data_IF_437063782085
#
_entry.id   IF_437063782085
#
_cell.length_a   1.000
_cell.length_b   1.000
_cell.length_c   1.000
_cell.angle_alpha   90.00
_cell.angle_beta   90.00
_cell.angle_gamma   90.00
#
_symmetry.space_group_name_H-M   'P 1'
#
loop_
_entity.id
_entity.type
_entity.pdbx_description
1 polymer ?
#
# COMPACT_ATOMS: atom_id res chain seq x y z
N UNK A 1 31.45 6.23 -2.33
CA UNK A 1 30.12 6.23 -1.37
C UNK A 1 29.43 6.74 -3.27
N UNK A 2 28.55 6.32 -3.47
CA UNK A 2 27.33 6.49 -4.11
C UNK A 2 26.45 7.75 -4.09
N UNK A 3 25.89 8.30 -5.58
CA UNK A 3 25.33 9.60 -5.61
C UNK A 3 24.41 9.83 -4.30
N UNK A 4 23.72 8.41 -4.48
CA UNK A 4 22.10 8.54 -3.62
C UNK A 4 22.39 7.90 -2.77
N UNK A 5 23.69 7.29 -1.67
CA UNK A 5 24.14 7.14 -0.63
C UNK A 5 23.03 7.57 0.91
N UNK A 6 22.63 6.68 0.88
CA UNK A 6 21.58 6.60 2.27
C UNK A 6 20.41 7.47 2.19
N UNK A 7 20.02 7.22 0.77
CA UNK A 7 18.40 7.98 0.66
C UNK A 7 17.71 6.16 0.52
N UNK A 8 16.15 6.62 0.73
CA UNK A 8 15.34 5.77 0.69
C UNK A 8 14.50 6.59 -0.45
N UNK A 9 13.93 5.51 -1.71
CA UNK A 9 13.15 6.22 -2.31
C UNK A 9 11.94 4.68 -2.16
N UNK A 10 10.74 5.09 -1.69
CA UNK A 10 9.58 4.62 -1.62
C UNK A 10 8.27 4.95 -2.54
N UNK A 11 7.55 4.07 -3.29
CA UNK A 11 6.70 4.21 -3.97
C UNK A 11 5.23 3.36 -4.15
N UNK A 12 3.73 4.20 -3.91
CA UNK A 12 3.03 3.42 -4.79
C UNK A 12 3.12 2.42 -5.97
N UNK A 13 2.48 1.18 -6.11
CA UNK A 13 2.35 1.16 -7.53
C UNK A 13 1.51 1.63 -8.33
N UNK A 14 -0.27 1.25 -8.14
CA UNK A 14 -0.83 1.38 -8.91
C UNK A 14 -1.25 2.61 -8.87
N UNK A 15 -1.37 3.09 -10.22
CA UNK A 15 -1.81 4.39 -10.96
C UNK A 15 -0.18 5.77 -10.20
N UNK A 16 1.07 4.89 -9.76
CA UNK A 16 1.72 6.07 -9.20
C UNK A 16 2.78 5.34 -10.11
N UNK A 17 3.81 4.21 -9.60
CA UNK A 17 4.56 3.59 -10.65
C UNK A 17 4.58 2.72 -11.73
N UNK A 18 3.47 2.12 -12.13
CA UNK A 18 2.72 1.81 -12.96
C UNK A 18 1.53 2.27 -13.65
N UNK A 19 1.70 2.34 -15.08
CA UNK A 19 0.83 2.71 -15.80
C UNK A 19 -0.35 2.79 -15.95
N UNK A 20 -1.16 3.08 -16.34
CA UNK A 20 -2.54 2.69 -16.34
C UNK A 20 -3.10 1.02 -17.06
N UNK A 21 -2.09 1.04 -17.62
CA UNK A 21 -2.11 -0.44 -18.57
C UNK A 21 -1.05 -0.99 -17.77
N UNK A 22 -0.88 -0.93 -16.43
CA UNK A 22 -0.40 -1.85 -15.13
C UNK A 22 1.21 -2.35 -15.53
N UNK A 23 1.68 -1.68 -16.42
CA UNK A 23 3.11 -1.69 -17.02
C UNK A 23 4.34 -0.27 -15.92
N UNK A 24 5.74 -0.69 -15.53
CA UNK A 24 6.09 -0.03 -15.62
C UNK A 24 7.15 0.15 -16.95
N UNK A 25 7.36 1.70 -17.03
CA UNK A 25 8.00 2.02 -18.80
C UNK A 25 9.13 2.06 -18.17
N UNK A 26 10.07 1.53 -19.44
CA UNK A 26 11.53 1.45 -19.44
C UNK A 26 12.67 2.87 -19.30
N UNK A 27 11.98 4.01 -19.36
CA UNK A 27 12.32 5.17 -18.51
C UNK A 27 11.90 5.20 -16.99
N UNK A 28 11.06 4.68 -16.28
CA UNK A 28 11.09 4.72 -15.06
C UNK A 28 12.27 3.56 -14.74
N UNK A 29 11.97 2.17 -15.55
CA UNK A 29 13.39 1.27 -15.01
C UNK A 29 14.08 1.13 -14.93
N UNK A 30 15.06 2.01 -16.08
CA UNK A 30 16.16 2.33 -15.88
C UNK A 30 17.01 3.66 -15.42
N UNK A 31 15.68 4.37 -14.96
CA UNK A 31 15.85 5.82 -14.18
C UNK A 31 15.94 4.92 -12.03
N UNK A 32 15.24 3.59 -12.19
CA UNK A 32 15.28 3.13 -10.63
C UNK A 32 16.64 2.28 -10.91
N UNK A 33 17.04 1.66 -11.64
CA UNK A 33 18.12 0.81 -11.60
C UNK A 33 19.58 1.73 -11.71
N UNK A 34 19.76 3.22 -12.36
CA UNK A 34 20.49 3.70 -12.16
C UNK A 34 20.97 4.30 -10.66
N UNK A 35 19.45 4.64 -9.84
CA UNK A 35 19.25 5.40 -8.81
C UNK A 35 19.83 4.14 -7.54
N UNK A 36 19.67 2.94 -7.79
CA UNK A 36 20.31 1.89 -7.27
C UNK A 36 21.43 1.45 -7.21
N UNK A 37 22.05 1.27 -8.49
CA UNK A 37 23.56 1.60 -9.03
C UNK A 37 24.25 2.87 -8.04
N UNK A 38 23.83 3.95 -8.11
CA UNK A 38 24.42 4.80 -7.44
C UNK A 38 24.16 5.27 -5.89
N UNK A 39 23.72 3.52 -5.29
CA UNK A 39 23.96 3.77 -3.62
C UNK A 39 22.49 3.93 -3.13
N UNK A 40 21.26 4.25 -3.78
CA UNK A 40 19.90 4.92 -3.80
C UNK A 40 19.61 3.41 -3.13
N UNK A 41 18.63 3.48 -2.23
CA UNK A 41 17.63 2.24 -1.24
C UNK A 41 15.99 2.40 -2.12
N UNK A 42 15.53 1.78 -3.22
CA UNK A 42 14.19 1.55 -3.67
C UNK A 42 13.50 0.21 -2.96
N UNK A 43 11.86 1.21 -2.93
CA UNK A 43 10.96 -0.36 -2.74
C UNK A 43 9.71 0.72 -2.84
N UNK A 44 8.54 -0.35 -2.57
CA UNK A 44 7.45 -0.37 -2.88
C UNK A 44 7.15 -0.23 -1.76
N UNK A 45 5.20 0.75 -1.37
CA UNK A 45 4.48 0.91 -0.18
C UNK A 45 3.11 0.73 -0.96
N UNK A 46 2.65 -0.41 -0.51
CA UNK A 46 1.65 -1.17 -0.88
C UNK A 46 0.14 -1.55 -0.47
N UNK A 47 -0.94 -1.59 -0.62
CA UNK A 47 -2.10 -2.49 0.18
C UNK A 47 -1.96 -3.84 -0.09
N UNK A 48 -1.23 -4.67 -0.93
CA UNK A 48 -1.12 -5.92 -1.66
C UNK A 48 -1.09 -6.32 -0.27
N UNK A 49 -1.10 -7.65 -0.55
CA UNK A 49 -0.28 -8.64 -0.15
C UNK A 49 0.94 -9.14 -0.86
N UNK A 50 1.56 -9.86 -0.16
CA UNK A 50 3.31 -10.88 -0.49
C UNK A 50 2.93 -11.03 -1.49
N UNK A 51 2.55 -11.98 -1.96
CA UNK A 51 2.13 -12.67 -3.36
C UNK A 51 1.60 -11.57 -4.48
N UNK A 52 0.58 -10.86 -4.03
CA UNK A 52 0.35 -9.66 -5.43
C UNK A 52 1.60 -8.93 -5.51
N UNK A 53 2.42 -8.58 -4.85
CA UNK A 53 3.85 -7.80 -5.17
C UNK A 53 4.25 -8.77 -6.02
N UNK A 54 4.55 -9.57 -5.61
CA UNK A 54 5.64 -10.86 -6.23
C UNK A 54 5.46 -10.68 -7.99
N UNK A 55 4.44 -10.74 -7.91
CA UNK A 55 4.07 -10.45 -9.94
C UNK A 55 4.75 -8.96 -10.16
N UNK A 56 5.49 -8.10 -9.28
CA UNK A 56 6.84 -6.88 -10.02
C UNK A 56 7.69 -7.34 -9.86
N UNK A 57 7.85 -8.19 -9.46
CA UNK A 57 9.74 -8.42 -9.20
C UNK A 57 10.20 -8.80 -10.80
N UNK A 58 9.26 -9.91 -11.22
CA UNK A 58 9.60 -9.56 -12.58
C UNK A 58 9.85 -8.54 -13.75
N UNK A 59 9.52 -7.63 -13.37
CA UNK A 59 9.52 -6.28 -13.51
C UNK A 59 10.57 -5.61 -13.18
N UNK A 60 10.60 -4.92 -11.92
CA UNK A 60 11.41 -4.03 -11.61
C UNK A 60 11.68 -5.03 -10.19
N UNK A 61 13.26 -5.41 -9.38
CA UNK A 61 13.30 -6.14 -8.09
C UNK A 61 14.05 -4.77 -7.39
N UNK A 62 13.30 -4.58 -6.23
CA UNK A 62 13.52 -3.15 -5.52
C UNK A 62 14.65 -4.03 -4.64
N UNK A 63 15.77 -2.79 -4.14
CA UNK A 63 16.69 -3.54 -3.29
C UNK A 63 17.07 -3.16 -1.79
N UNK A 64 15.50 -2.69 -1.50
CA UNK A 64 14.83 -2.44 0.20
C UNK A 64 13.96 -3.52 0.16
N UNK A 65 13.37 -3.71 1.75
CA UNK A 65 12.53 -4.30 2.14
C UNK A 65 11.66 -3.79 1.57
N UNK A 66 10.14 -4.38 1.32
CA UNK A 66 8.59 -3.94 0.87
C UNK A 66 8.18 -3.85 1.93
N UNK A 67 7.09 -2.54 2.20
CA UNK A 67 5.56 -1.77 2.93
C UNK A 67 4.42 -2.61 2.17
N UNK A 68 3.71 -3.64 2.27
CA UNK A 68 2.78 -4.21 2.29
C UNK A 68 1.71 -4.30 3.32
N UNK A 69 0.44 -4.91 2.72
CA UNK A 69 -0.71 -4.67 3.73
C UNK A 69 -0.97 -3.17 4.28
N UNK A 70 -1.16 -2.13 3.91
CA UNK A 70 -0.96 -0.82 3.69
C UNK A 70 -0.34 -0.56 4.92
N UNK A 71 0.67 -0.87 4.73
CA UNK A 71 1.92 -0.59 6.37
C UNK A 71 1.79 -1.46 7.52
N UNK A 72 0.72 -2.23 7.49
CA UNK A 72 0.82 -3.46 8.41
C UNK A 72 2.01 -4.27 8.46
N UNK A 73 2.68 -4.39 7.57
CA UNK A 73 3.81 -5.44 6.88
C UNK A 73 5.23 -4.66 6.32
N UNK A 74 6.33 -5.87 6.69
CA UNK A 74 7.35 -4.90 6.03
C UNK A 74 8.22 -6.34 5.36
N UNK A 75 8.32 -6.72 4.36
CA UNK A 75 8.70 -8.08 3.83
C UNK A 75 10.06 -8.06 3.10
N UNK A 76 11.23 -8.17 3.22
CA UNK A 76 12.25 -8.76 2.31
C UNK A 76 12.25 -9.43 1.45
N UNK A 77 12.42 -9.44 0.09
CA UNK A 77 12.32 -10.38 -0.95
C UNK A 77 13.52 -10.88 -1.06
N UNK A 78 15.02 -10.36 -0.76
CA UNK A 78 15.69 -10.27 -0.90
C UNK A 78 16.58 -12.02 0.32
N UNK A 79 15.90 -12.29 1.42
CA UNK A 79 15.90 -12.92 2.83
C UNK A 79 14.46 -13.58 2.62
N UNK A 80 13.68 -13.69 1.85
CA UNK A 80 12.11 -14.06 2.08
C UNK A 80 11.50 -14.38 3.45
N UNK A 81 11.33 -12.77 4.10
CA UNK A 81 11.35 -13.37 4.86
C UNK A 81 10.37 -12.14 5.20
N UNK A 82 9.28 -11.87 6.23
CA UNK A 82 8.82 -10.89 7.40
C UNK A 82 9.29 -10.26 8.12
N UNK A 83 10.11 -9.18 8.37
CA UNK A 83 10.76 -8.36 8.96
C UNK A 83 9.98 -7.95 10.55
N UNK A 84 8.63 -7.49 9.96
CA UNK A 84 7.90 -6.68 10.68
C UNK A 84 6.38 -7.11 10.25
N UNK A 85 5.83 -7.61 11.25
CA UNK A 85 4.04 -7.38 10.71
C UNK A 85 2.95 -7.79 12.27
N UNK A 86 1.91 -6.48 11.94
CA UNK A 86 1.10 -6.28 13.14
C UNK A 86 -0.17 -6.77 12.87
N UNK A 87 -0.79 -7.28 13.66
CA UNK A 87 -1.95 -8.52 13.06
C UNK A 87 -3.24 -7.49 14.07
N UNK A 88 -4.70 -7.77 13.56
CA UNK A 88 -5.71 -7.77 14.26
C UNK A 88 -5.80 -7.87 15.57
N UNK A 89 -6.41 -8.01 15.98
CA UNK A 89 -6.50 -8.44 17.35
C UNK A 89 -8.06 -9.57 17.86
N UNK A 90 -8.22 -9.99 18.57
CA UNK A 90 -9.35 -11.12 18.45
C UNK A 90 -10.76 -10.40 18.49
N UNK A 91 -10.41 -9.27 18.88
CA UNK A 91 -11.66 -8.15 18.46
C UNK A 91 -12.43 -7.90 17.28
N UNK A 92 -11.19 -7.51 16.32
CA UNK A 92 -11.97 -7.61 14.69
C UNK A 92 -12.77 -8.67 14.24
N UNK A 93 -13.14 -9.68 15.03
CA UNK A 93 -13.97 -10.62 14.31
C UNK A 93 -15.57 -10.03 14.32
N UNK A 94 -15.50 -9.11 15.43
CA UNK A 94 -16.79 -8.06 15.78
C UNK A 94 -17.15 -7.00 14.93
N UNK A 95 -15.91 -6.01 14.79
CA UNK A 95 -15.83 -5.27 13.59
C UNK A 95 -16.68 -6.14 12.38
N UNK A 96 -16.27 -7.17 12.06
CA UNK A 96 -16.09 -7.94 10.75
C UNK A 96 -17.87 -8.24 10.69
N UNK A 97 -17.98 -9.03 11.90
CA UNK A 97 -19.35 -9.40 12.28
C UNK A 97 -20.35 -8.03 12.20
N UNK A 98 -20.42 -6.66 12.62
CA UNK A 98 -21.04 -5.93 12.29
C UNK A 98 -21.25 -5.35 11.09
N UNK A 99 -20.28 -5.56 9.95
CA UNK A 99 -20.67 -4.88 8.54
C UNK A 99 -21.36 -6.45 8.03
N UNK A 100 -20.80 -7.58 8.58
CA UNK A 100 -21.18 -8.65 7.83
C UNK A 100 -23.08 -9.08 7.76
N UNK A 101 -23.56 -8.75 9.06
CA UNK A 101 -24.88 -8.47 9.36
C UNK A 101 -25.21 -7.57 8.47
N UNK A 102 -24.81 -6.08 9.07
CA UNK A 102 -25.55 -5.39 8.23
C UNK A 102 -25.82 -4.61 6.68
N UNK A 103 -24.70 -5.47 6.10
CA UNK A 103 -24.59 -4.79 4.69
C UNK A 103 -24.42 -5.77 3.66
N UNK A 104 -25.48 -6.60 3.54
CA UNK A 104 -25.21 -8.48 2.89
C UNK A 104 -24.99 -7.78 1.52
N UNK A 105 -24.50 -7.02 0.78
CA UNK A 105 -24.04 -6.89 -0.37
C UNK A 105 -22.62 -6.70 -0.33
N UNK A 106 -22.19 -6.10 0.75
CA UNK A 106 -20.30 -6.19 0.66
C UNK A 106 -19.65 -7.54 0.84
N UNK A 107 -18.48 -7.60 0.06
CA UNK A 107 -18.11 -9.39 0.22
C UNK A 107 -17.12 -8.71 1.26
N UNK A 108 -16.34 -10.10 1.61
CA UNK A 108 -15.22 -9.94 2.61
C UNK A 108 -14.07 -10.76 2.71
N UNK A 109 -13.45 -9.85 2.57
CA UNK A 109 -11.86 -10.78 2.30
C UNK A 109 -11.25 -10.76 3.89
N UNK A 110 -10.76 -11.50 4.62
CA UNK A 110 -9.94 -11.20 5.54
C UNK A 110 -8.41 -12.05 4.80
N UNK A 111 -7.51 -10.99 5.10
CA UNK A 111 -6.35 -11.21 4.76
C UNK A 111 -5.23 -11.57 5.97
N UNK A 112 -4.77 -12.66 5.76
CA UNK A 112 -3.77 -13.39 6.72
C UNK A 112 -1.83 -12.98 6.38
N UNK A 113 -0.89 -13.42 7.59
CA UNK A 113 0.21 -13.66 6.76
C UNK A 113 0.42 -14.52 5.26
N UNK A 114 0.02 -15.58 4.82
CA UNK A 114 -0.36 -16.75 3.95
C UNK A 114 -1.42 -16.70 2.99
N UNK A 115 -2.53 -15.72 2.90
CA UNK A 115 -3.46 -16.16 1.98
C UNK A 115 -4.64 -14.92 2.59
N UNK A 116 -5.67 -14.72 1.39
CA UNK A 116 -6.76 -14.21 1.39
C UNK A 116 -7.90 -15.32 1.80
N UNK A 117 -8.74 -14.97 2.96
CA UNK A 117 -9.75 -16.04 3.11
C UNK A 117 -10.99 -14.80 2.79
N UNK A 118 -11.90 -15.83 1.53
CA UNK A 118 -13.25 -15.20 1.08
C UNK A 118 -14.37 -15.31 1.87
N UNK A 119 -14.80 -14.79 2.75
CA UNK A 119 -15.94 -15.19 3.49
C UNK A 119 -17.38 -14.59 3.34
N UNK A 120 -17.34 -13.62 1.88
CA UNK A 120 -18.18 -13.31 1.62
C UNK A 120 -18.02 -12.87 0.31
N UNK A 121 -18.59 -13.49 -0.83
CA UNK A 121 -18.54 -12.74 -2.19
C UNK A 121 -19.41 -11.69 -2.86
N UNK A 122 -19.05 -10.95 -3.63
CA UNK A 122 -19.64 -10.49 -5.08
C UNK A 122 -19.20 -10.45 -6.29
N UNK A 123 -19.78 -9.18 -7.26
CA UNK A 123 -18.73 -9.68 -8.48
C UNK A 123 -17.42 -8.59 -8.79
N UNK A 124 -17.29 -7.68 -7.57
CA UNK A 124 -16.05 -6.88 -7.14
C UNK A 124 -14.78 -8.09 -6.55
N UNK A 125 -15.57 -8.96 -5.66
CA UNK A 125 -14.15 -9.43 -5.37
C UNK A 125 -14.08 -11.01 -6.31
N UNK A 126 -14.63 -11.13 -7.22
CA UNK A 126 -14.29 -12.33 -8.17
C UNK A 126 -13.45 -11.26 -9.05
N UNK A 127 -13.89 -10.04 -9.71
CA UNK A 127 -12.70 -9.39 -10.47
C UNK A 127 -11.45 -9.35 -9.52
N UNK A 128 -11.29 -8.63 -7.72
CA UNK A 128 -10.10 -8.64 -7.42
C UNK A 128 -9.00 -9.95 -7.64
N UNK A 129 -10.14 -10.75 -7.16
CA UNK A 129 -9.37 -12.14 -7.23
C UNK A 129 -8.26 -12.37 -8.47
N UNK A 130 -9.13 -12.33 -9.73
CA UNK A 130 -8.68 -11.94 -10.94
C UNK A 130 -7.22 -11.23 -11.48
N UNK A 131 -7.48 -9.97 -10.64
CA UNK A 131 -6.48 -8.91 -10.84
C UNK A 131 -5.05 -9.16 -10.30
N UNK A 132 -5.60 -9.55 -8.67
CA UNK A 132 -4.59 -10.24 -7.62
C UNK A 132 -3.74 -11.47 -8.04
N UNK A 133 -4.59 -12.66 -8.99
CA UNK A 133 -4.09 -13.92 -9.33
C UNK A 133 -3.71 -14.70 -7.82
N UNK A 134 -5.06 -14.34 -7.01
CA UNK A 134 -5.72 -15.20 -5.92
C UNK A 134 -6.18 -16.70 -5.88
N UNK A 135 -5.89 -17.48 -5.29
CA UNK A 135 -6.27 -18.29 -5.33
C UNK A 135 -7.54 -18.89 -4.22
N UNK A 136 -8.57 -19.76 -4.92
CA UNK A 136 -10.08 -19.56 -4.10
C UNK A 136 -9.03 -20.61 -2.75
N UNK A 137 -9.96 -19.55 -1.86
CA UNK A 137 -9.98 -19.60 -0.33
C UNK A 137 -11.36 -18.88 0.40
N UNK A 138 -13.04 -20.19 0.27
CA UNK A 138 -14.31 -19.40 0.74
C UNK A 138 -13.83 -20.42 1.46
N UNK A 139 -14.01 -19.62 2.79
CA UNK A 139 -14.21 -20.06 4.42
C UNK A 139 -15.00 -18.99 5.27
N UNK A 140 -15.75 -19.61 6.22
CA UNK A 140 -16.44 -18.54 7.34
C UNK A 140 -15.73 -18.16 8.18
N UNK A 141 -15.80 -16.55 8.48
CA UNK A 141 -15.19 -15.55 9.00
C UNK A 141 -14.74 -16.31 10.63
N UNK A 142 -15.76 -16.81 11.17
CA UNK A 142 -15.49 -17.74 12.12
C UNK A 142 -14.13 -19.17 12.26
N UNK A 143 -14.09 -19.31 11.01
CA UNK A 143 -13.01 -20.54 11.23
C UNK A 143 -11.71 -20.04 10.29
N UNK A 144 -11.81 -18.73 10.35
CA UNK A 144 -10.23 -18.49 10.16
C UNK A 144 -9.20 -18.11 11.20
N UNK A 145 -8.47 -19.03 11.05
CA UNK A 145 -7.68 -19.53 12.43
C UNK A 145 -6.43 -18.79 12.96
N UNK A 146 -6.00 -18.69 11.63
CA UNK A 146 -4.62 -17.78 11.48
C UNK A 146 -4.69 -15.87 12.12
N UNK A 147 -3.98 -15.22 12.67
CA UNK A 147 -3.61 -13.54 12.71
C UNK A 147 -4.40 -13.36 11.16
N UNK A 148 -5.17 -12.54 11.54
CA UNK A 148 -5.59 -11.15 10.46
C UNK A 148 -4.92 -10.67 10.37
N UNK A 149 -4.34 -10.14 9.10
CA UNK A 149 -3.55 -8.81 9.18
C UNK A 149 -4.47 -7.78 8.81
N UNK A 150 -5.35 -7.80 7.99
CA UNK A 150 -6.48 -6.91 7.38
C UNK A 150 -7.68 -7.67 7.07
N UNK A 151 -8.87 -6.40 6.82
CA UNK A 151 -9.73 -6.72 6.70
C UNK A 151 -10.09 -6.08 4.94
N UNK A 152 -11.01 -6.49 4.42
CA UNK A 152 -11.12 -6.09 2.69
C UNK A 152 -12.54 -5.83 2.74
N UNK A 153 -13.69 -4.53 2.86
CA UNK A 153 -14.83 -4.62 2.66
C UNK A 153 -15.11 -4.56 1.03
N UNK A 154 -15.67 -5.25 0.24
CA UNK A 154 -15.49 -4.77 -1.48
C UNK A 154 -16.95 -4.56 -1.75
N UNK A 155 -17.21 -3.48 -2.33
CA UNK A 155 -18.52 -3.41 -2.87
C UNK A 155 -18.43 -1.88 -3.92
N UNK A 156 -20.05 -1.90 -4.75
CA UNK A 156 -19.96 -0.74 -5.28
C UNK A 156 -19.40 0.42 -5.13
N UNK A 157 -19.10 1.09 -5.94
CA UNK A 157 -18.26 2.62 -5.39
C UNK A 157 -19.21 3.53 -4.48
N UNK A 158 -20.43 3.72 -5.12
CA UNK A 158 -21.19 4.69 -4.39
C UNK A 158 -22.08 4.10 -3.16
N UNK A 159 -21.40 2.90 -2.28
CA UNK A 159 -21.78 1.88 -1.23
C UNK A 159 -20.85 2.05 -0.35
N UNK A 160 -19.71 2.32 -0.82
CA UNK A 160 -18.06 2.24 -0.20
C UNK A 160 -17.84 3.37 1.37
N UNK A 161 -18.55 4.57 0.99
CA UNK A 161 -19.21 5.73 2.00
C UNK A 161 -20.20 5.27 2.92
N UNK A 162 -21.16 4.27 2.67
CA UNK A 162 -21.95 3.81 3.71
C UNK A 162 -21.27 2.72 4.97
N UNK A 163 -20.19 2.20 4.10
CA UNK A 163 -19.16 1.10 5.29
C UNK A 163 -18.69 2.01 6.05
N UNK A 164 -17.96 3.07 5.32
CA UNK A 164 -16.71 4.23 5.76
C UNK A 164 -17.82 5.11 7.10
N UNK A 165 -19.26 5.81 6.44
CA UNK A 165 -19.41 6.35 7.97
C UNK A 165 -20.16 5.21 9.12
N UNK A 166 -20.70 4.30 8.22
CA UNK A 166 -21.44 2.72 9.75
C UNK A 166 -20.00 2.70 10.68
N UNK A 167 -19.04 2.53 10.32
CA UNK A 167 -18.05 2.70 11.01
C UNK A 167 -17.51 3.77 11.78
N UNK A 168 -17.56 4.63 11.34
CA UNK A 168 -17.38 6.10 12.12
C UNK A 168 -18.05 6.65 13.20
N UNK A 169 -19.51 6.23 12.79
CA UNK A 169 -20.28 5.80 14.01
C UNK A 169 -20.44 4.65 15.17
N UNK A 170 -19.41 3.69 14.84
CA UNK A 170 -19.10 2.83 15.55
C UNK A 170 -18.24 2.82 16.91
N UNK A 171 -18.35 1.98 17.87
CA UNK A 171 -17.60 1.94 18.20
C UNK A 171 -16.13 1.13 17.88
N UNK A 172 -16.10 1.12 16.85
CA UNK A 172 -14.60 0.69 16.25
C UNK A 172 -13.79 1.68 15.41
N UNK A 173 -14.33 2.88 15.73
CA UNK A 173 -13.61 4.20 14.75
C UNK A 173 -12.52 4.53 15.67
N UNK A 174 -12.07 4.01 16.67
CA UNK A 174 -11.19 4.41 17.40
C UNK A 174 -10.19 3.39 17.99
N UNK A 175 -10.40 2.16 17.25
CA UNK A 175 -10.01 0.84 17.96
C UNK A 175 -9.38 0.56 16.54
N UNK A 176 -9.38 0.79 15.71
CA UNK A 176 -8.96 0.11 14.27
C UNK A 176 -8.33 1.30 13.73
N UNK A 177 -7.23 1.30 12.71
CA UNK A 177 -7.31 2.26 11.56
C UNK A 177 -8.03 1.67 10.23
N UNK A 178 -8.66 2.66 9.51
CA UNK A 178 -9.58 2.58 7.97
C UNK A 178 -8.66 3.06 7.10
N UNK A 179 -9.22 2.67 5.67
CA UNK A 179 -8.47 2.90 4.93
C UNK A 179 -9.44 3.09 3.45
N UNK A 180 -9.58 4.32 2.66
CA UNK A 180 -10.40 3.70 1.38
C UNK A 180 -8.90 3.50 0.37
N UNK A 181 -8.11 2.05 -0.27
CA UNK A 181 -7.79 1.96 -1.02
C UNK A 181 -7.91 1.94 -2.46
N UNK A 182 -9.28 1.86 -2.86
CA UNK A 182 -9.52 2.42 -4.42
C UNK A 182 -11.03 2.52 -3.98
N UNK A 183 -11.82 3.10 -5.26
CA UNK A 183 -12.89 3.21 -5.02
C UNK A 183 -14.27 1.97 -4.47
N UNK A 184 -13.34 0.87 -4.73
CA UNK A 184 -14.60 -0.19 -3.96
C UNK A 184 -14.02 -1.03 -3.18
N UNK A 185 -12.87 -0.20 -2.42
CA UNK A 185 -12.62 -0.77 -1.23
C UNK A 185 -12.63 -0.46 0.40
N UNK A 186 -12.80 -0.62 0.96
CA UNK A 186 -12.79 -0.08 2.39
C UNK A 186 -12.28 -1.13 3.23
N UNK A 187 -10.83 -0.81 4.28
CA UNK A 187 -9.93 -1.71 4.32
C UNK A 187 -9.76 -0.96 6.55
N UNK A 188 -10.30 -2.51 7.02
CA UNK A 188 -9.84 -2.53 8.33
C UNK A 188 -8.33 -2.88 8.58
N UNK A 189 -7.46 -2.47 9.60
CA UNK A 189 -6.29 -2.65 9.44
C UNK A 189 -6.24 -2.56 11.36
N UNK A 190 -4.88 -2.76 11.70
CA UNK A 190 -4.46 -2.74 13.10
C UNK A 190 -4.47 -1.21 13.65
N UNK A 191 -4.76 -1.00 14.72
CA UNK A 191 -4.46 0.72 15.12
C UNK A 191 -3.30 1.48 14.86
N UNK A 192 -3.29 1.97 14.04
CA UNK A 192 -1.55 2.90 14.13
C UNK A 192 -0.71 2.09 12.18
N UNK A 193 -1.65 1.40 11.88
CA UNK A 193 -0.91 1.18 10.50
C UNK A 193 -1.27 1.42 9.37
N UNK A 194 -1.24 2.31 8.66
CA UNK A 194 -1.21 2.82 7.64
C UNK A 194 0.42 2.72 7.09
N UNK A 195 0.27 3.32 5.42
CA UNK A 195 1.70 3.71 4.75
C UNK A 195 2.74 4.52 5.24
N UNK A 196 2.52 5.32 6.02
CA UNK A 196 3.56 6.70 6.46
C UNK A 196 4.39 5.69 7.26
N UNK A 197 3.39 5.13 8.41
CA UNK A 197 3.65 4.45 9.98
C UNK A 197 5.02 3.45 9.09
N UNK A 198 4.17 2.38 8.15
CA UNK A 198 5.43 1.23 7.27
C UNK A 198 6.78 2.19 6.97
N UNK A 199 6.57 3.58 6.62
CA UNK A 199 7.70 4.22 6.35
C UNK A 199 8.33 4.46 6.79
N UNK A 200 7.99 4.73 8.26
CA UNK A 200 8.81 5.20 9.35
C UNK A 200 9.79 3.91 9.71
N UNK A 201 8.67 2.81 9.86
CA UNK A 201 9.42 1.95 10.21
C UNK A 201 10.52 1.26 9.42
N UNK A 202 10.28 1.05 8.37
CA UNK A 202 10.99 0.78 7.28
C UNK A 202 12.35 1.24 7.22
N UNK A 203 12.51 3.13 7.71
CA UNK A 203 13.21 3.70 7.73
C UNK A 203 14.29 3.65 9.01
N UNK A 204 13.63 3.44 10.08
CA UNK A 204 14.05 3.06 11.52
C UNK A 204 14.87 1.61 11.14
N UNK A 205 14.60 0.27 10.58
CA UNK A 205 15.25 -0.69 10.54
C UNK A 205 16.17 -0.75 9.22
N UNK A 206 15.89 0.35 8.63
CA UNK A 206 17.77 0.53 7.78
C UNK A 206 18.50 1.55 8.36
N UNK A 207 18.38 1.99 9.00
CA UNK A 207 19.16 3.19 9.97
C UNK A 207 19.25 4.53 9.02
N UNK A 208 18.01 4.68 8.23
CA UNK A 208 17.93 5.86 7.46
C UNK A 208 17.22 7.03 8.32
N UNK A 209 17.80 8.15 7.80
CA UNK A 209 16.71 9.47 8.55
C UNK A 209 15.84 9.92 8.12
N UNK A 210 14.62 10.16 8.34
CA UNK A 210 13.14 10.00 7.67
C UNK A 210 13.31 11.04 7.06
N UNK A 211 13.98 12.15 7.08
CA UNK A 211 14.52 13.52 6.45
C UNK A 211 15.24 13.44 4.67
N UNK A 212 15.39 11.71 4.95
CA UNK A 212 16.25 11.09 3.68
C UNK A 212 15.43 10.26 2.91
N UNK A 213 14.06 10.19 3.17
CA UNK A 213 13.08 9.08 2.73
C UNK A 213 12.47 10.08 1.44
N UNK A 214 12.12 9.90 0.01
CA UNK A 214 11.17 10.12 -0.61
C UNK A 214 10.00 9.04 -0.59
N UNK A 215 8.97 9.71 -0.70
CA UNK A 215 7.54 8.78 -1.28
C UNK A 215 6.85 9.79 -1.70
N UNK A 216 6.55 8.50 -2.62
CA UNK A 216 5.15 8.90 -3.96
C UNK A 216 4.38 8.14 -4.09
N UNK A 217 2.81 8.53 -4.47
CA UNK A 217 1.60 7.78 -4.23
C UNK A 217 0.56 8.95 -4.64
N UNK A 218 -0.60 8.37 -5.14
CA UNK A 218 -1.47 8.90 -5.83
C UNK A 218 -2.93 8.79 -5.00
N UNK A 219 -3.35 8.03 -4.16
CA UNK A 219 -4.80 7.77 -3.31
C UNK A 219 -4.79 8.03 -1.97
N UNK A 220 -5.80 7.91 -1.24
CA UNK A 220 -6.24 8.51 -0.30
C UNK A 220 -5.06 7.83 0.73
N UNK A 221 -5.22 6.39 0.74
CA UNK A 221 -4.44 5.26 1.53
C UNK A 221 -2.37 6.25 1.78
N UNK A 222 -2.24 6.45 0.60
CA UNK A 222 -1.13 7.52 0.29
C UNK A 222 -0.85 8.96 1.09
N UNK A 223 -1.80 9.32 1.53
CA UNK A 223 -1.75 11.07 2.02
C UNK A 223 -0.32 10.25 3.63
N UNK A 224 -0.89 9.69 4.23
CA UNK A 224 0.08 9.29 5.46
C UNK A 224 1.79 9.14 5.29
N UNK A 225 1.52 8.35 3.65
CA UNK A 225 3.22 7.95 3.24
C UNK A 225 4.09 9.04 2.82
N UNK A 226 3.46 10.10 2.03
CA UNK A 226 4.04 11.35 1.10
C UNK A 226 3.65 12.42 2.22
N UNK A 227 2.99 12.30 3.41
CA UNK A 227 3.12 13.28 4.64
C UNK A 227 4.36 13.00 5.46
N UNK A 228 4.32 11.98 5.67
CA UNK A 228 5.96 11.33 6.61
C UNK A 228 7.22 11.37 6.28
N UNK A 229 6.98 11.53 4.56
CA UNK A 229 8.27 11.20 4.20
C UNK A 229 8.85 12.43 3.92
N UNK A 230 10.31 12.82 4.01
CA UNK A 230 11.24 13.66 3.90
C UNK A 230 10.94 14.52 2.51
N UNK A 231 10.44 14.01 1.57
CA UNK A 231 10.16 14.28 -0.06
C UNK A 231 8.86 13.50 0.14
N UNK A 232 7.70 14.23 0.60
CA UNK A 232 6.51 13.38 -0.18
C UNK A 232 5.82 14.42 -1.58
N UNK A 233 5.81 13.20 -2.87
CA UNK A 233 5.48 13.21 -4.12
C UNK A 233 4.22 12.77 -4.10
N UNK A 234 2.95 13.67 -4.87
CA UNK A 234 2.05 13.71 -5.38
C UNK A 234 2.33 13.14 -6.76
N UNK A 235 1.87 12.05 -7.72
CA UNK A 235 1.62 12.19 -9.16
C UNK A 235 0.62 13.24 -9.97
N UNK A 236 0.97 13.34 -10.92
CA UNK A 236 -0.51 14.77 -11.58
C UNK A 236 -1.61 14.60 -11.57
N UNK A 237 -1.76 12.70 -11.43
CA UNK A 237 -3.68 11.44 -11.61
C UNK A 237 -3.97 11.77 -9.87
N UNK A 238 -3.50 12.44 -8.83
CA UNK A 238 -2.93 11.99 -7.41
C UNK A 238 -4.77 12.64 -7.24
N UNK A 239 -5.33 11.64 -6.59
CA UNK A 239 -6.50 12.85 -5.50
C UNK A 239 -5.86 13.73 -5.28
N UNK A 240 -6.82 14.83 -5.03
CA UNK A 240 -6.76 16.32 -4.50
C UNK A 240 -6.18 16.47 -3.15
N UNK A 241 -6.50 15.34 -2.19
CA UNK A 241 -5.85 15.07 -0.95
C UNK A 241 -4.86 14.72 -0.49
N UNK A 242 -3.96 14.13 -1.89
CA UNK A 242 -2.39 13.50 -1.75
C UNK A 242 -1.72 15.01 -2.07
N UNK A 243 -2.11 15.14 -3.01
CA UNK A 243 -1.03 16.89 -3.82
C UNK A 243 -1.42 17.96 -2.67
N UNK A 244 -2.60 17.85 -1.53
CA UNK A 244 -2.53 18.92 -0.61
C UNK A 244 -1.69 18.48 0.34
N UNK A 245 -1.32 17.08 0.27
CA UNK A 245 -0.62 16.24 1.79
C UNK A 245 1.25 16.30 1.15
N UNK A 246 1.27 16.13 0.00
CA UNK A 246 2.55 16.29 -1.13
C UNK A 246 3.31 17.56 -0.58
N UNK A 247 4.86 17.31 -0.60
CA UNK A 247 5.73 18.19 -0.86
C UNK A 247 6.11 19.06 -2.16
N UNK A 248 5.57 18.18 -2.93
CA UNK A 248 5.70 18.30 -4.54
C UNK A 248 4.74 17.80 -5.57
N UNK A 249 4.43 18.08 -6.69
CA UNK A 249 3.54 17.29 -7.50
C UNK A 249 4.74 17.05 -8.79
N UNK A 250 4.79 15.50 -9.30
CA UNK A 250 5.58 15.29 -10.42
C UNK A 250 4.33 15.26 -11.61
N UNK A 251 5.06 14.76 -12.98
CA UNK A 251 3.87 14.38 -13.83
C UNK A 251 2.95 12.88 -13.32
N UNK A 252 2.09 12.57 -14.14
CA UNK A 252 1.42 11.71 -14.38
C UNK A 252 1.75 10.29 -14.06
N UNK A 253 1.15 9.24 -13.80
CA UNK A 253 1.72 7.57 -13.92
C UNK A 253 2.38 7.41 -15.32
N UNK A 254 1.54 7.99 -16.20
CA UNK A 254 1.92 7.18 -17.62
C UNK A 254 3.08 8.56 -18.52
N UNK A 255 3.88 9.20 -17.51
CA UNK A 255 4.72 9.80 -17.91
C UNK A 255 6.11 10.03 -17.59
N UNK A 256 6.41 8.83 -16.90
CA UNK A 256 7.41 8.16 -16.39
C UNK A 256 7.96 9.32 -15.27
N UNK A 257 6.96 9.56 -13.80
CA UNK A 257 7.02 9.85 -12.65
C UNK A 257 8.46 9.87 -11.46
N UNK A 258 8.58 8.51 -11.67
CA UNK A 258 9.99 8.10 -10.87
C UNK A 258 10.90 8.45 -11.32
N UNK A 259 10.91 8.44 -13.07
CA UNK A 259 12.53 9.07 -13.58
C UNK A 259 12.39 10.39 -13.16
N UNK A 260 11.14 11.33 -13.45
CA UNK A 260 11.46 12.61 -13.40
C UNK A 260 11.42 13.25 -11.58
N UNK A 261 11.38 12.31 -11.00
CA UNK A 261 12.01 12.55 -9.51
C UNK A 261 13.24 12.06 -8.95
N UNK A 262 13.99 11.08 -10.48
CA UNK A 262 15.16 10.60 -9.90
C UNK A 262 16.26 11.67 -10.31
N UNK A 263 15.55 12.25 -11.60
CA UNK A 263 16.21 13.38 -12.25
C UNK A 263 15.99 14.11 -11.65
N UNK A 264 15.29 15.14 -10.59
CA UNK A 264 15.93 16.49 -9.96
C UNK A 264 16.35 16.17 -8.82
N UNK A 265 16.67 14.88 -8.27
CA UNK A 265 17.37 14.52 -7.30
C UNK A 265 18.85 14.31 -7.54
N UNK A 266 19.11 14.03 -9.10
CA UNK A 266 19.99 14.29 -9.57
C UNK A 266 20.85 15.16 -9.56
N UNK A 267 19.64 16.34 -9.78
CA UNK A 267 20.79 18.12 -10.11
C UNK A 267 20.82 18.58 -8.59
N UNK A 268 20.02 17.85 -7.36
CA UNK A 268 20.41 18.77 -6.21
C UNK A 268 18.94 19.35 -5.71
N UNK A 269 17.94 19.31 -6.85
CA UNK A 269 16.57 20.16 -6.57
C UNK A 269 16.01 19.47 -5.33
N UNK A 270 16.12 18.03 -5.25
CA UNK A 270 15.40 18.00 -3.69
C UNK A 270 16.60 17.19 -3.11
N UNK A 271 16.42 16.87 -1.79
CA UNK A 271 17.31 17.06 -0.25
C UNK A 271 18.88 17.53 -0.18
#
# INVERSE_FOLDING_TARGET
MGKFDGILFCTDLDDTLLTTDKRISDENKQAIEYFMSEGGLFTFATGRVVDGARLMLDRIRPNAPMICFNGAGIYDFSAEKMLSLVSLDSDAIRAVEFIYNRFPFAAVDICTASESCFCRTNAILEQHKHIENLKDNYIDYHDVTDPWIKVIFMTEENQVDIIKTAFEESEFADKYSFVRSSPWYYELLPKNSDKGQGLIKLAELLNIPIERTIAMGDNENDISLVRNAGVGVAVANAAQSVKQAASCITVDNNSDAVKAIITALNKGMLL
#
